data_IF_041621056578
#
_entry.id   IF_041621056578
#
_cell.length_a   1.000
_cell.length_b   1.000
_cell.length_c   1.000
_cell.angle_alpha   90.00
_cell.angle_beta   90.00
_cell.angle_gamma   90.00
#
_symmetry.space_group_name_H-M   'P 1'
#
loop_
_entity.id
_entity.type
_entity.pdbx_description
1 polymer ?
#
# COMPACT_ATOMS: atom_id res chain seq x y z
N UNK A 1 -0.82 30.26 -36.40
CA UNK A 1 -0.79 29.12 -35.65
C UNK A 1 -0.09 27.79 -35.71
N UNK A 2 1.02 27.81 -36.78
CA UNK A 2 1.40 26.21 -37.47
C UNK A 2 2.99 26.25 -37.14
N UNK A 3 3.59 27.54 -36.28
CA UNK A 3 4.81 27.17 -36.22
C UNK A 3 5.99 26.88 -34.97
N UNK A 4 4.97 27.06 -33.81
CA UNK A 4 5.10 26.42 -32.70
C UNK A 4 5.12 24.79 -32.63
N UNK A 5 4.05 23.67 -33.38
CA UNK A 5 4.23 22.13 -33.73
C UNK A 5 5.62 22.26 -33.94
N UNK A 6 6.56 22.80 -34.49
CA UNK A 6 7.41 22.97 -35.71
C UNK A 6 9.10 22.29 -34.70
N UNK A 7 8.83 23.42 -33.72
CA UNK A 7 10.37 23.56 -32.27
C UNK A 7 9.85 22.23 -31.88
N UNK A 8 8.87 21.68 -31.32
CA UNK A 8 8.78 20.68 -30.14
C UNK A 8 9.31 19.56 -30.76
N UNK A 9 9.43 19.21 -32.07
CA UNK A 9 9.70 17.98 -33.16
C UNK A 9 11.45 18.13 -33.44
N UNK A 10 11.73 18.74 -33.63
CA UNK A 10 13.07 18.98 -34.12
C UNK A 10 14.61 18.95 -33.01
N UNK A 11 13.82 20.13 -32.29
CA UNK A 11 15.63 20.09 -31.12
C UNK A 11 15.38 19.01 -30.26
N UNK A 12 16.80 18.10 -31.13
CA UNK A 12 17.45 16.55 -30.05
C UNK A 12 17.75 17.10 -28.62
N UNK A 13 17.95 18.13 -28.17
CA UNK A 13 18.17 18.65 -26.54
C UNK A 13 16.50 18.99 -25.80
N UNK A 14 15.55 19.42 -26.75
CA UNK A 14 14.69 19.18 -25.82
C UNK A 14 13.74 17.97 -25.28
N UNK A 15 14.17 16.79 -27.16
CA UNK A 15 13.30 15.90 -26.33
C UNK A 15 13.97 15.03 -25.33
N UNK A 16 15.42 15.10 -25.02
CA UNK A 16 16.23 14.64 -24.11
C UNK A 16 15.81 15.70 -23.20
N UNK A 17 15.95 16.82 -22.55
CA UNK A 17 15.30 17.29 -21.18
C UNK A 17 13.60 16.62 -21.35
N UNK A 18 12.81 16.02 -22.12
CA UNK A 18 11.24 15.94 -21.72
C UNK A 18 11.42 14.31 -21.35
N UNK A 19 12.56 14.13 -21.59
CA UNK A 19 12.95 12.47 -21.45
C UNK A 19 13.29 12.33 -19.82
N UNK A 20 14.51 13.64 -19.50
CA UNK A 20 14.73 13.18 -18.48
C UNK A 20 13.83 13.72 -17.06
N UNK A 21 12.84 15.02 -17.05
CA UNK A 21 11.37 15.10 -16.56
C UNK A 21 10.79 13.60 -16.12
N UNK A 22 10.47 12.97 -17.33
CA UNK A 22 9.71 12.14 -17.54
C UNK A 22 9.82 10.95 -16.45
N UNK A 23 11.17 10.15 -16.64
CA UNK A 23 12.12 9.37 -15.88
C UNK A 23 12.14 9.84 -14.41
N UNK A 24 12.26 11.38 -14.14
CA UNK A 24 12.31 11.60 -12.54
C UNK A 24 11.17 11.92 -12.21
N UNK A 25 9.87 11.96 -12.54
CA UNK A 25 8.68 11.78 -12.28
C UNK A 25 8.43 10.62 -12.24
N UNK A 26 8.44 9.22 -12.96
CA UNK A 26 8.35 7.75 -13.15
C UNK A 26 9.15 7.40 -11.48
N UNK A 27 10.52 7.94 -11.07
CA UNK A 27 11.55 6.99 -10.73
C UNK A 27 10.40 8.11 -9.00
N UNK A 28 9.66 8.82 -9.12
CA UNK A 28 8.91 9.87 -7.97
C UNK A 28 8.05 8.49 -7.95
N UNK A 29 7.35 8.19 -8.54
CA UNK A 29 6.25 8.12 -8.91
C UNK A 29 6.62 5.92 -7.89
N UNK A 30 7.59 5.51 -8.62
CA UNK A 30 7.67 4.74 -7.69
C UNK A 30 8.18 4.27 -6.44
N UNK A 31 8.95 5.41 -6.11
CA UNK A 31 9.88 5.45 -4.69
C UNK A 31 8.21 5.77 -3.67
N UNK A 32 6.87 6.29 -4.77
CA UNK A 32 5.84 6.51 -3.40
C UNK A 32 5.20 5.48 -3.42
N UNK A 33 5.06 4.71 -5.10
CA UNK A 33 4.28 3.37 -4.81
C UNK A 33 4.56 2.20 -3.74
N UNK A 34 6.33 1.88 -3.76
CA UNK A 34 7.07 1.28 -3.11
C UNK A 34 6.96 1.53 -1.77
N UNK A 35 6.44 2.90 -0.79
CA UNK A 35 6.86 2.92 0.38
C UNK A 35 6.34 2.14 1.14
N UNK A 36 6.82 1.78 2.12
CA UNK A 36 6.55 0.45 2.93
C UNK A 36 5.65 1.33 4.05
N UNK A 37 4.64 0.87 4.70
CA UNK A 37 3.54 1.39 6.08
C UNK A 37 2.61 0.23 6.11
N UNK A 38 1.65 0.78 7.24
CA UNK A 38 0.57 -0.02 7.37
C UNK A 38 -0.66 1.40 6.97
N UNK A 39 -1.74 0.43 7.29
CA UNK A 39 -3.05 1.57 7.58
C UNK A 39 -3.29 1.34 8.85
N UNK A 40 -3.73 2.31 9.79
CA UNK A 40 -3.84 2.46 10.73
C UNK A 40 -5.73 3.02 10.84
N UNK A 41 -6.35 2.70 10.81
CA UNK A 41 -7.81 2.79 10.55
C UNK A 41 -7.75 3.60 8.99
N UNK A 42 -8.08 4.30 8.75
CA UNK A 42 -8.04 4.96 7.33
C UNK A 42 -7.11 6.00 6.75
N UNK A 43 -5.74 5.43 7.82
CA UNK A 43 -4.59 6.76 6.96
C UNK A 43 -3.62 5.60 6.82
N UNK A 44 -2.78 5.85 6.06
CA UNK A 44 -1.48 5.34 5.57
C UNK A 44 -0.44 5.87 6.16
N UNK A 45 0.25 5.00 7.30
CA UNK A 45 1.15 5.39 8.18
C UNK A 45 2.44 5.10 7.40
N UNK A 46 3.47 5.76 7.20
CA UNK A 46 4.68 5.19 6.44
C UNK A 46 5.60 4.60 7.62
N UNK A 47 6.06 3.15 7.41
CA UNK A 47 7.49 2.85 8.29
C UNK A 47 8.64 3.28 7.68
N UNK A 48 9.08 3.69 9.22
CA UNK A 48 10.85 4.50 9.16
C UNK A 48 11.09 3.78 10.64
N UNK A 49 12.32 3.26 9.92
CA UNK A 49 12.96 1.81 10.52
C UNK A 49 14.67 2.75 10.93
N UNK A 50 14.27 2.57 12.68
CA UNK A 50 15.58 3.51 13.03
C UNK A 50 16.40 1.80 13.46
N UNK A 51 18.00 1.60 13.73
CA UNK A 51 18.70 0.63 14.40
C UNK A 51 18.11 0.18 15.26
N UNK A 52 17.08 0.44 16.21
CA UNK A 52 16.65 0.19 17.23
C UNK A 52 15.38 0.43 17.80
N UNK A 53 14.39 0.82 16.99
CA UNK A 53 12.90 1.46 16.83
C UNK A 53 12.57 1.63 15.34
N UNK A 54 11.33 0.85 15.51
CA UNK A 54 10.71 0.81 14.22
C UNK A 54 9.44 2.06 14.60
N UNK A 55 9.45 3.13 13.54
CA UNK A 55 8.42 4.25 14.11
C UNK A 55 7.39 4.13 12.41
N UNK A 56 6.18 4.32 12.86
CA UNK A 56 5.10 4.91 11.96
C UNK A 56 4.68 6.06 11.73
N UNK A 57 4.81 6.78 10.77
CA UNK A 57 4.02 8.20 10.95
C UNK A 57 3.42 8.56 10.05
N UNK A 58 2.08 9.20 10.02
CA UNK A 58 1.21 9.53 9.33
C UNK A 58 0.20 11.07 10.21
N UNK A 59 -0.52 11.38 8.60
CA UNK A 59 -1.22 12.73 9.85
C UNK A 59 -2.54 12.16 8.66
N UNK A 60 -3.71 12.37 9.60
CA UNK A 60 -5.46 12.36 9.12
C UNK A 60 -5.70 14.26 9.02
N UNK A 61 -6.96 13.73 8.86
CA UNK A 61 -7.73 14.87 9.16
C UNK A 61 -7.86 16.22 10.32
N UNK A 62 -7.45 14.81 11.80
CA UNK A 62 -7.48 15.25 13.07
C UNK A 62 -6.27 15.59 13.43
N UNK A 63 -5.28 15.37 13.11
CA UNK A 63 -3.72 15.46 13.66
C UNK A 63 -2.88 14.47 12.68
N UNK A 64 -1.77 14.47 13.76
CA UNK A 64 -0.61 14.19 13.30
C UNK A 64 -0.56 12.36 14.28
N UNK A 65 -0.22 11.39 13.45
CA UNK A 65 -0.18 9.85 14.31
C UNK A 65 1.18 9.35 13.79
N UNK A 66 2.22 8.86 15.24
CA UNK A 66 2.89 8.21 14.90
C UNK A 66 2.74 7.41 16.37
N UNK A 67 3.59 5.99 15.70
CA UNK A 67 3.36 4.90 16.32
C UNK A 67 4.64 4.24 16.69
N UNK A 68 5.52 4.08 17.63
CA UNK A 68 6.71 3.50 17.73
C UNK A 68 6.82 2.61 18.57
N UNK A 69 7.42 1.34 18.34
CA UNK A 69 7.48 -0.25 17.89
C UNK A 69 9.24 -0.40 18.86
N UNK A 70 9.09 -0.40 20.23
CA UNK A 70 10.78 -0.96 20.53
C UNK A 70 10.73 -2.03 21.12
N UNK A 71 11.88 -2.79 20.71
CA UNK A 71 12.15 -4.00 21.28
C UNK A 71 12.69 -3.87 23.01
N UNK A 72 12.10 -4.54 23.56
CA UNK A 72 12.66 -4.07 25.84
C UNK A 72 13.27 -5.31 25.38
N UNK A 73 13.11 -6.51 25.36
CA UNK A 73 14.33 -8.21 25.71
C UNK A 73 13.99 -8.68 24.44
N UNK A 74 14.96 -9.58 23.64
CA UNK A 74 14.83 -10.54 22.51
C UNK A 74 14.76 -11.51 23.08
N UNK A 75 14.59 -12.10 24.41
CA UNK A 75 14.30 -13.74 24.97
C UNK A 75 13.76 -13.25 26.33
N UNK A 76 12.23 -13.85 26.71
CA UNK A 76 11.39 -14.03 25.72
C UNK A 76 11.12 -12.21 25.02
N UNK A 77 11.03 -12.45 23.59
CA UNK A 77 11.02 -11.59 22.70
C UNK A 77 9.89 -10.55 23.52
N UNK A 78 10.12 -9.22 23.51
CA UNK A 78 8.74 -7.91 24.66
C UNK A 78 9.01 -6.72 23.61
N UNK A 79 8.17 -6.19 23.49
CA UNK A 79 8.00 -5.08 22.82
C UNK A 79 7.14 -4.26 22.90
N UNK A 80 7.55 -2.40 23.02
CA UNK A 80 6.76 -2.27 23.44
C UNK A 80 6.45 -1.38 22.34
N UNK A 81 4.76 -0.58 22.33
CA UNK A 81 4.33 -0.08 20.81
C UNK A 81 3.65 1.47 22.12
N UNK A 82 4.07 2.44 21.38
CA UNK A 82 3.70 3.25 21.81
C UNK A 82 3.04 4.14 21.16
N UNK A 83 1.55 4.58 21.15
CA UNK A 83 0.78 5.68 20.27
C UNK A 83 1.29 6.86 20.87
N UNK A 84 1.15 7.89 20.02
CA UNK A 84 1.09 8.99 20.02
C UNK A 84 0.10 9.57 18.77
N UNK A 85 -1.11 9.47 19.08
CA UNK A 85 -2.49 9.54 18.58
C UNK A 85 -2.97 11.65 18.62
N UNK A 86 -4.01 11.75 17.51
CA UNK A 86 -4.34 12.97 17.64
C UNK A 86 -4.95 13.40 19.18
N UNK A 87 -5.24 14.73 19.42
CA UNK A 87 -5.74 15.19 21.11
C UNK A 87 -4.51 14.82 22.05
N UNK A 88 -3.36 14.80 21.76
CA UNK A 88 -2.65 14.43 22.49
C UNK A 88 -2.81 12.93 23.28
N UNK A 89 -3.34 12.39 22.66
CA UNK A 89 -3.89 10.70 23.19
C UNK A 89 -2.67 10.19 23.11
N UNK A 90 -1.89 9.81 24.33
CA UNK A 90 -0.14 8.83 24.37
C UNK A 90 -1.04 7.38 25.09
N UNK A 91 -0.80 6.56 24.63
CA UNK A 91 -0.86 4.90 24.88
C UNK A 91 0.43 4.24 24.72
N UNK A 92 0.40 3.40 25.77
CA UNK A 92 1.46 2.86 26.02
C UNK A 92 0.89 1.01 25.82
N UNK A 93 1.53 0.12 25.01
CA UNK A 93 0.73 -1.56 25.77
C UNK A 93 2.72 -1.94 25.01
N UNK A 94 2.76 -3.07 26.28
CA UNK A 94 3.69 -3.96 26.13
C UNK A 94 3.13 -5.31 25.32
N UNK A 95 3.71 -6.03 24.74
CA UNK A 95 3.44 -7.25 24.38
C UNK A 95 4.37 -8.01 24.41
N UNK A 96 4.55 -9.39 24.85
CA UNK A 96 5.12 -10.08 25.74
C UNK A 96 5.21 -11.47 24.53
N UNK A 97 6.28 -11.88 24.21
CA UNK A 97 5.99 -13.38 23.28
C UNK A 97 6.48 -14.56 23.78
N UNK A 98 5.80 -15.54 23.35
CA UNK A 98 6.00 -17.34 24.20
C UNK A 98 7.44 -17.59 23.91
N UNK A 99 7.96 -17.92 24.41
CA UNK A 99 9.31 -18.33 24.34
C UNK A 99 10.02 -19.19 23.48
N UNK A 100 8.96 -20.21 23.14
CA UNK A 100 9.21 -21.03 21.75
C UNK A 100 8.44 -20.73 20.57
N UNK A 101 7.83 -19.98 20.23
CA UNK A 101 7.17 -19.22 19.44
C UNK A 101 8.37 -18.74 17.85
N UNK A 102 9.55 -19.67 17.97
CA UNK A 102 10.67 -19.56 17.04
C UNK A 102 10.47 -20.23 15.43
N UNK A 103 8.77 -20.95 15.53
CA UNK A 103 8.61 -22.26 14.58
C UNK A 103 7.72 -21.10 13.57
N UNK A 104 8.25 -20.59 12.03
CA UNK A 104 7.87 -19.79 11.38
C UNK A 104 6.34 -20.24 10.68
N UNK A 105 5.34 -20.98 12.02
CA UNK A 105 4.15 -21.88 11.41
C UNK A 105 3.23 -21.38 12.51
N UNK A 106 2.25 -20.35 12.51
CA UNK A 106 1.25 -20.42 13.07
C UNK A 106 0.85 -20.95 15.00
N UNK A 107 -0.28 -19.63 14.67
CA UNK A 107 -1.37 -20.20 16.29
C UNK A 107 -0.81 -19.40 17.41
N UNK A 108 0.05 -19.05 18.38
CA UNK A 108 0.35 -19.13 19.70
C UNK A 108 1.60 -17.87 20.12
N UNK A 109 1.88 -16.99 19.00
CA UNK A 109 3.14 -16.73 19.16
C UNK A 109 3.53 -15.82 20.43
N UNK A 110 2.39 -15.06 21.04
CA UNK A 110 2.68 -14.05 22.42
C UNK A 110 1.35 -14.82 23.19
N UNK A 111 2.30 -14.06 24.39
CA UNK A 111 1.54 -14.73 26.06
C UNK A 111 0.23 -13.53 26.43
N UNK A 112 0.90 -12.20 26.19
CA UNK A 112 -0.50 -11.05 26.52
C UNK A 112 0.16 -9.90 26.39
N UNK A 113 -0.85 -9.03 26.46
CA UNK A 113 -0.62 -7.70 25.96
C UNK A 113 -1.45 -6.84 27.77
N UNK A 114 -0.39 -6.23 27.57
CA UNK A 114 -0.54 -4.99 28.83
C UNK A 114 -0.38 -3.71 29.02
N UNK A 115 -1.33 -3.05 28.94
CA UNK A 115 -1.77 -1.70 29.49
C UNK A 115 -0.42 -0.61 29.87
N UNK A 116 -0.31 0.44 29.62
CA UNK A 116 -0.11 1.23 30.77
C UNK A 116 0.24 1.50 31.97
N UNK A 117 -0.74 0.54 32.53
CA UNK A 117 -0.85 0.50 34.13
C UNK A 117 -0.16 -0.98 34.54
N UNK A 118 0.12 -1.77 33.78
CA UNK A 118 0.58 -3.06 33.60
C UNK A 118 -0.35 -3.93 33.60
N UNK A 119 -1.70 -3.51 33.29
CA UNK A 119 -3.16 -4.60 33.57
C UNK A 119 -3.13 -5.56 32.26
N UNK A 120 -3.60 -6.78 32.32
CA UNK A 120 -4.00 -7.65 31.08
C UNK A 120 -4.64 -6.76 30.18
N UNK A 121 -4.77 -6.59 29.08
CA UNK A 121 -5.32 -6.27 28.32
C UNK A 121 -5.87 -7.37 27.34
N UNK A 122 -5.14 -7.92 27.13
CA UNK A 122 -5.72 -9.52 26.06
C UNK A 122 -4.55 -10.28 26.58
N UNK A 123 -4.88 -11.98 26.94
CA UNK A 123 -4.05 -13.35 26.78
C UNK A 123 -4.48 -14.28 25.34
N UNK A 124 -3.54 -14.65 24.92
CA UNK A 124 -4.19 -15.20 23.82
C UNK A 124 -3.01 -15.07 22.63
N UNK A 125 -3.48 -15.34 21.09
CA UNK A 125 -2.98 -15.73 20.35
C UNK A 125 -3.72 -15.16 18.88
N UNK A 126 -2.79 -15.41 17.78
CA UNK A 126 -3.79 -15.30 16.22
C UNK A 126 -3.98 -16.53 15.85
N UNK A 127 -5.31 -17.11 15.57
CA UNK A 127 -5.94 -18.22 14.55
C UNK A 127 -4.55 -17.92 13.24
N UNK A 128 -4.97 -17.06 12.64
CA UNK A 128 -3.99 -16.82 11.58
C UNK A 128 -3.64 -15.62 11.02
N UNK A 129 -2.63 -15.19 11.28
CA UNK A 129 -1.72 -13.48 11.26
C UNK A 129 -2.33 -12.91 9.75
N UNK A 130 -2.94 -14.06 8.31
CA UNK A 130 -3.53 -13.44 7.64
C UNK A 130 -4.88 -13.27 7.48
N UNK A 131 -5.66 -13.37 8.30
CA UNK A 131 -6.90 -13.52 8.55
C UNK A 131 -7.49 -12.87 10.21
N UNK A 132 -6.52 -12.44 10.69
CA UNK A 132 -6.90 -11.65 11.88
C UNK A 132 -7.65 -11.58 12.81
N UNK A 133 -7.80 -13.08 13.05
CA UNK A 133 -8.86 -13.48 14.01
C UNK A 133 -7.94 -13.81 15.24
N UNK A 134 -8.03 -13.01 16.68
CA UNK A 134 -7.96 -13.16 17.50
C UNK A 134 -8.63 -14.56 18.59
N UNK A 135 -7.74 -15.34 19.20
CA UNK A 135 -7.77 -16.69 20.28
C UNK A 135 -7.58 -15.69 21.52
N UNK A 136 -8.95 -16.16 22.51
CA UNK A 136 -8.01 -16.86 23.89
C UNK A 136 -6.95 -17.72 23.99
N UNK A 137 -6.66 -17.61 25.34
CA UNK A 137 -6.08 -18.30 25.88
C UNK A 137 -6.61 -20.08 26.12
N UNK A 138 -8.13 -20.10 25.79
CA UNK A 138 -8.50 -21.38 25.41
C UNK A 138 -8.63 -21.79 24.02
N UNK A 139 -8.24 -20.84 23.21
CA UNK A 139 -8.52 -21.21 21.63
C UNK A 139 -9.59 -21.05 20.89
N UNK A 140 -10.42 -20.13 21.91
CA UNK A 140 -11.79 -19.50 21.58
C UNK A 140 -11.53 -18.05 20.41
N UNK A 141 -12.41 -17.95 19.88
CA UNK A 141 -12.36 -16.62 18.59
C UNK A 141 -13.01 -15.58 19.28
N UNK A 142 -12.07 -14.60 19.85
CA UNK A 142 -12.08 -13.10 20.27
C UNK A 142 -12.54 -12.29 19.30
N UNK A 143 -13.88 -12.10 19.57
CA UNK A 143 -14.25 -10.94 18.39
C UNK A 143 -14.16 -9.69 19.30
N UNK A 144 -13.43 -8.50 18.73
CA UNK A 144 -12.91 -7.48 19.39
C UNK A 144 -14.37 -6.71 19.17
N UNK A 145 -15.14 -6.03 19.86
CA UNK A 145 -16.39 -5.67 20.34
C UNK A 145 -16.02 -3.71 20.15
N UNK A 146 -15.57 -3.67 19.05
CA UNK A 146 -14.70 -2.28 19.09
C UNK A 146 -15.87 -1.49 18.32
N UNK A 147 -16.94 -1.49 18.39
CA UNK A 147 -18.24 -0.10 17.72
C UNK A 147 -17.90 0.83 18.48
N UNK A 148 -16.77 1.79 18.13
CA UNK A 148 -16.76 2.97 18.38
C UNK A 148 -17.69 3.50 16.97
N UNK A 149 -18.68 4.44 17.66
CA UNK A 149 -19.82 5.08 16.55
C UNK A 149 -19.14 6.27 16.94
N UNK A 150 -18.69 6.21 15.77
CA UNK A 150 -18.09 8.14 15.48
C UNK A 150 -19.55 8.64 14.79
N UNK A 151 -20.11 10.14 15.13
CA UNK A 151 -20.59 11.04 14.85
C UNK A 151 -20.21 11.79 13.30
N UNK A 152 -20.64 11.93 11.92
CA UNK A 152 -20.08 12.24 11.14
C UNK A 152 -19.46 13.88 11.46
N UNK A 153 -18.34 14.08 10.96
CA UNK A 153 -17.49 15.80 11.59
C UNK A 153 -17.30 15.44 12.54
N UNK A 154 -17.12 14.67 13.67
CA UNK A 154 -16.82 14.32 15.16
C UNK A 154 -15.58 13.73 15.07
N UNK A 155 -14.05 14.42 15.90
CA UNK A 155 -13.05 13.29 16.19
C UNK A 155 -13.06 12.29 17.01
N UNK A 156 -13.29 11.25 16.02
CA UNK A 156 -13.05 10.13 16.76
C UNK A 156 -11.75 9.67 18.10
N UNK A 157 -10.58 10.59 17.85
CA UNK A 157 -9.98 10.26 18.94
C UNK A 157 -10.40 11.43 20.54
N UNK A 158 -11.16 10.67 21.10
CA UNK A 158 -11.26 10.94 22.58
C UNK A 158 -10.67 10.54 23.67
N UNK A 159 -10.92 11.42 25.00
CA UNK A 159 -9.60 10.79 26.22
C UNK A 159 -9.36 9.34 26.73
N UNK A 160 -10.63 8.62 26.45
CA UNK A 160 -11.13 7.06 26.76
C UNK A 160 -10.47 6.30 25.33
N UNK A 161 -9.89 6.59 24.25
CA UNK A 161 -9.65 6.28 23.02
C UNK A 161 -9.00 4.64 23.48
N UNK A 162 -9.83 3.50 22.77
CA UNK A 162 -9.46 2.64 23.56
C UNK A 162 -8.62 1.08 21.88
N UNK A 163 -7.49 1.08 21.96
CA UNK A 163 -6.71 0.32 20.90
C UNK A 163 -7.08 -1.01 20.69
N UNK A 164 -7.33 -1.64 19.71
CA UNK A 164 -7.63 -3.01 19.53
C UNK A 164 -6.07 -3.67 19.89
N UNK A 165 -6.87 -4.77 20.66
CA UNK A 165 -5.14 -6.07 20.87
C UNK A 165 -4.97 -6.24 19.26
N UNK A 166 -5.33 -6.78 18.50
CA UNK A 166 -4.77 -7.26 17.24
C UNK A 166 -4.96 -6.05 16.44
N UNK A 167 -4.53 -4.43 16.58
CA UNK A 167 -3.97 -3.55 16.09
C UNK A 167 -2.69 -3.57 16.98
N UNK A 168 -2.43 -3.16 17.78
CA UNK A 168 -1.25 -3.61 18.39
C UNK A 168 -0.27 -4.97 18.07
N UNK A 169 -1.13 -6.20 18.21
CA UNK A 169 -0.22 -7.16 17.97
C UNK A 169 0.57 -7.41 16.57
N UNK A 170 -0.29 -6.39 15.35
CA UNK A 170 0.15 -6.42 13.99
C UNK A 170 1.05 -5.77 14.22
N UNK A 171 1.32 -4.57 14.79
CA UNK A 171 2.48 -3.61 15.00
C UNK A 171 3.79 -4.12 15.84
N UNK A 172 3.87 -4.47 16.92
CA UNK A 172 4.76 -5.67 17.74
C UNK A 172 5.44 -6.63 16.60
N UNK A 173 4.35 -7.42 15.68
CA UNK A 173 4.88 -8.46 15.12
C UNK A 173 5.64 -7.87 13.61
N UNK A 174 5.20 -6.63 13.10
CA UNK A 174 5.25 -6.31 11.97
C UNK A 174 4.85 -7.03 10.73
N UNK A 175 4.33 -8.16 11.00
CA UNK A 175 3.56 -8.91 10.14
C UNK A 175 2.26 -8.50 9.13
N UNK A 176 1.95 -7.35 9.60
CA UNK A 176 0.31 -6.68 8.48
C UNK A 176 0.91 -5.39 7.61
N UNK A 177 2.43 -4.98 7.29
CA UNK A 177 3.22 -4.47 6.52
C UNK A 177 2.96 -4.59 5.59
N UNK A 178 2.52 -3.34 4.54
CA UNK A 178 2.06 -3.45 3.29
C UNK A 178 2.92 -2.50 2.89
N UNK A 179 2.79 -2.58 1.00
CA UNK A 179 3.61 -1.80 0.09
C UNK A 179 2.18 -0.48 -0.27
N UNK A 180 2.35 0.59 -0.19
CA UNK A 180 1.69 1.66 -0.77
C UNK A 180 0.33 1.97 -1.61
N UNK A 181 1.43 0.60 -2.40
CA UNK A 181 0.75 0.77 -4.02
C UNK A 181 0.26 -0.93 -4.44
N UNK A 182 -1.00 -0.57 -4.95
CA UNK A 182 -1.36 -2.00 -5.49
C UNK A 182 -0.95 -2.17 -6.63
N UNK A 183 -0.08 -3.36 -6.57
CA UNK A 183 0.29 -4.36 -7.82
C UNK A 183 -0.56 -4.49 -9.15
N UNK A 184 -2.00 -5.21 -8.45
CA UNK A 184 -2.76 -5.37 -9.45
C UNK A 184 -2.77 -4.52 -10.61
N UNK A 185 -3.41 -3.26 -9.98
CA UNK A 185 -3.46 -1.94 -11.25
C UNK A 185 -2.04 -1.60 -12.02
N UNK A 186 -1.21 -1.40 -10.98
CA UNK A 186 -0.12 -1.21 -11.65
C UNK A 186 0.44 -2.34 -13.17
N UNK A 187 0.47 -3.17 -12.44
CA UNK A 187 0.73 -4.35 -13.66
C UNK A 187 -0.32 -4.50 -15.08
N UNK A 188 -2.13 -4.37 -14.55
CA UNK A 188 -2.75 -4.25 -15.54
C UNK A 188 -2.35 -2.35 -16.09
N UNK A 189 -2.05 -1.37 -15.96
CA UNK A 189 -1.29 -0.16 -16.35
C UNK A 189 -0.16 -0.35 -17.39
N UNK A 190 0.73 -0.99 -16.88
CA UNK A 190 1.99 -1.52 -17.78
C UNK A 190 1.70 -2.38 -19.01
N UNK A 191 1.06 -3.67 -18.79
CA UNK A 191 0.06 -4.23 -19.91
C UNK A 191 -0.54 -3.20 -21.08
N UNK A 192 -1.20 -2.48 -20.73
CA UNK A 192 -2.24 -1.50 -21.30
C UNK A 192 -1.10 -1.07 -22.42
N UNK A 193 -0.05 -0.50 -21.16
CA UNK A 193 1.15 0.75 -21.78
C UNK A 193 1.71 -0.29 -23.08
N UNK A 194 2.29 -1.39 -22.65
CA UNK A 194 3.09 -2.15 -23.27
C UNK A 194 2.24 -2.42 -24.98
N UNK A 195 0.97 -3.10 -24.45
CA UNK A 195 -0.10 -3.27 -26.12
C UNK A 195 0.11 -2.17 -26.94
N UNK A 196 -0.38 -1.16 -26.14
CA UNK A 196 -0.28 0.87 -27.25
C UNK A 196 1.46 0.69 -27.43
N UNK A 197 2.08 0.55 -26.70
CA UNK A 197 3.77 0.82 -27.61
C UNK A 197 4.01 -0.45 -28.32
N UNK A 198 3.46 -1.28 -28.42
CA UNK A 198 3.59 -2.34 -29.66
C UNK A 198 2.44 -1.77 -30.64
N UNK A 199 1.36 -1.43 -30.67
CA UNK A 199 0.24 -1.34 -31.41
C UNK A 199 1.08 0.14 -32.03
N UNK A 200 1.91 1.32 -31.53
CA UNK A 200 2.35 2.03 -32.10
C UNK A 200 3.80 2.00 -33.06
N UNK A 201 4.48 1.13 -32.47
CA UNK A 201 5.71 0.26 -33.37
C UNK A 201 5.48 -0.32 -34.24
N UNK A 202 4.59 -1.33 -34.39
CA UNK A 202 4.32 -1.97 -35.19
C UNK A 202 2.38 -2.36 -35.60
N UNK A 203 2.06 -1.13 -36.22
CA UNK A 203 0.58 -1.08 -36.66
C UNK A 203 -0.01 -2.19 -36.92
N UNK A 204 0.30 -3.11 -37.78
CA UNK A 204 -0.11 -4.26 -38.47
C UNK A 204 -0.20 -5.33 -37.50
N UNK A 205 0.73 -5.17 -36.45
CA UNK A 205 1.21 -6.47 -35.33
C UNK A 205 -0.95 -6.82 -35.55
N UNK A 206 -1.14 -6.60 -34.34
CA UNK A 206 -2.58 -7.47 -34.22
C UNK A 206 -3.50 -7.31 -35.13
N UNK A 207 -3.64 -6.58 -35.80
CA UNK A 207 -4.51 -7.06 -37.39
C UNK A 207 -4.17 -8.25 -38.16
N UNK A 208 -2.52 -8.22 -38.45
CA UNK A 208 -1.93 -9.44 -38.60
C UNK A 208 -2.24 -10.53 -38.07
N UNK A 209 -2.12 -10.65 -36.82
CA UNK A 209 -2.25 -11.54 -35.91
C UNK A 209 -3.53 -12.28 -35.68
N UNK A 210 -4.35 -11.33 -36.06
CA UNK A 210 -6.22 -11.96 -35.73
C UNK A 210 -6.79 -12.30 -37.42
N UNK A 211 -5.85 -12.15 -38.56
CA UNK A 211 -6.26 -12.44 -39.54
C UNK A 211 -5.02 -14.15 -40.19
N UNK A 212 -4.74 -14.40 -39.25
CA UNK A 212 -3.26 -15.44 -39.16
C UNK A 212 -4.32 -16.65 -39.79
N UNK A 213 -4.07 -17.44 -40.96
CA UNK A 213 -5.13 -17.97 -41.17
C UNK A 213 -6.23 -18.61 -41.92
N UNK A 214 -6.60 -17.35 -41.71
CA UNK A 214 -7.92 -17.01 -42.48
C UNK A 214 -8.28 -16.33 -44.18
N UNK A 215 -7.55 -15.44 -44.07
CA UNK A 215 -7.04 -14.73 -45.92
C UNK A 215 -5.76 -14.55 -45.96
N UNK A 216 -5.23 -14.92 -47.47
CA UNK A 216 -4.15 -14.26 -47.88
C UNK A 216 -4.14 -12.75 -48.03
N UNK A 217 -3.30 -12.34 -47.20
CA UNK A 217 -3.00 -10.72 -47.47
C UNK A 217 -3.88 -9.87 -46.63
N UNK A 218 -4.24 -9.84 -45.94
CA UNK A 218 -5.42 -8.75 -45.29
C UNK A 218 -5.07 -7.74 -45.07
N UNK A 219 -6.08 -6.72 -45.41
CA UNK A 219 -5.70 -4.94 -45.54
C UNK A 219 -6.82 -4.66 -44.45
N UNK A 220 -6.18 -3.23 -43.94
CA UNK A 220 -6.59 -3.10 -42.58
C UNK A 220 -7.92 -1.80 -43.32
N UNK A 221 -9.36 -1.72 -43.00
CA UNK A 221 -10.05 -0.77 -42.99
C UNK A 221 -9.51 0.85 -42.71
N UNK A 222 -10.26 1.54 -43.36
CA UNK A 222 -9.87 3.06 -42.91
C UNK A 222 -10.44 3.30 -41.36
N UNK A 223 -11.64 2.76 -41.32
CA UNK A 223 -12.42 2.35 -39.55
C UNK A 223 -10.90 1.82 -38.88
N UNK A 224 -10.54 0.68 -39.17
CA UNK A 224 -9.29 0.61 -38.15
C UNK A 224 -8.17 1.45 -37.81
N UNK A 225 -7.59 1.97 -38.83
CA UNK A 225 -6.76 2.58 -39.06
C UNK A 225 -7.10 4.08 -38.24
N UNK A 226 -8.17 4.84 -38.27
CA UNK A 226 -8.67 6.06 -37.55
C UNK A 226 -9.14 5.29 -35.92
N UNK A 227 -9.37 4.36 -35.71
CA UNK A 227 -9.56 3.85 -34.33
C UNK A 227 -7.88 3.77 -33.63
N UNK A 228 -7.05 2.68 -33.72
CA UNK A 228 -5.86 2.64 -33.77
C UNK A 228 -5.08 3.70 -33.65
N UNK A 229 -5.41 5.00 -34.21
CA UNK A 229 -4.49 6.39 -33.93
C UNK A 229 -5.39 7.17 -32.59
N UNK A 230 -6.71 6.74 -32.23
CA UNK A 230 -7.44 7.03 -30.88
C UNK A 230 -6.85 6.05 -29.97
N UNK A 231 -6.39 4.77 -29.80
CA UNK A 231 -5.94 3.93 -28.69
C UNK A 231 -5.04 4.51 -28.59
N UNK A 232 -4.17 5.08 -29.65
CA UNK A 232 -2.42 5.75 -29.01
C UNK A 232 -2.53 7.00 -28.10
N UNK A 233 -3.44 7.67 -28.30
CA UNK A 233 -3.92 8.08 -26.92
C UNK A 233 -4.35 7.83 -25.44
N UNK A 234 -5.68 7.17 -26.26
CA UNK A 234 -6.40 6.57 -25.15
C UNK A 234 -5.63 5.69 -23.98
N UNK A 235 -5.07 4.14 -24.59
CA UNK A 235 -3.83 3.72 -23.97
C UNK A 235 -3.54 4.19 -23.00
N UNK A 236 -2.59 5.02 -23.45
CA UNK A 236 -1.22 5.85 -22.43
C UNK A 236 -2.34 6.32 -21.34
N UNK A 237 -3.01 7.43 -21.61
CA UNK A 237 -4.25 7.96 -20.84
C UNK A 237 -4.89 7.18 -19.54
N UNK A 238 -5.23 5.85 -20.17
CA UNK A 238 -5.88 5.27 -18.93
C UNK A 238 -4.85 4.48 -18.00
N UNK A 239 -3.38 4.07 -18.72
CA UNK A 239 -2.41 4.27 -18.15
C UNK A 239 -2.39 4.94 -17.45
N UNK A 240 -1.73 6.03 -17.63
CA UNK A 240 -1.88 7.11 -16.32
C UNK A 240 -2.99 7.35 -14.99
N UNK A 241 -4.00 7.13 -15.30
CA UNK A 241 -5.38 7.19 -14.17
C UNK A 241 -4.95 5.86 -13.44
N UNK A 242 -4.77 4.54 -14.26
CA UNK A 242 -4.87 3.57 -13.37
C UNK A 242 -3.49 3.40 -12.39
N UNK A 243 -2.21 3.81 -13.01
CA UNK A 243 -1.27 4.26 -11.82
C UNK A 243 -1.50 5.22 -10.72
N UNK A 244 -2.43 6.38 -11.12
CA UNK A 244 -2.35 7.27 -10.58
C UNK A 244 -3.22 6.74 -9.07
N UNK A 245 -4.47 5.88 -9.67
CA UNK A 245 -5.79 5.29 -8.57
C UNK A 245 -4.77 3.98 -7.97
N UNK A 246 -3.73 3.32 -8.34
CA UNK A 246 -3.00 1.97 -7.77
C UNK A 246 -2.20 2.85 -7.15
N UNK A 247 -2.12 4.25 -6.55
CA UNK A 247 -1.26 4.88 -4.88
C UNK A 247 -2.56 5.19 -3.97
N UNK A 248 -3.79 5.54 -3.86
CA UNK A 248 -4.82 5.86 -3.33
C UNK A 248 -5.17 4.88 -2.64
#
# INVERSE_FOLDING_TARGET
>A
MKETKNVLSKSLPLKLLISVIVLALLAFYFKIFFTTGRYFRDTFIKKETSSSETQYVGKNKYGNIKITVKELSPYPKTVTVVYELPNNIKKEHTVTFKKDGNNDSSLLAFENIKDETGNIVFAGGYYDKDAGLLLDEKQYPVFEENLTVVVEGQNPFVADHKISPSTTLGFASSTADIHRGQYQLLIAALIILAITLIDIKFPLFFFTFRHIGTVDNPQPSELYIILQKISWFLGPAISIILMIVAII
#
